data_IF_705092462518
#
_entry.id   IF_705092462518
#
_cell.length_a   1.000
_cell.length_b   1.000
_cell.length_c   1.000
_cell.angle_alpha   90.00
_cell.angle_beta   90.00
_cell.angle_gamma   90.00
#
_symmetry.space_group_name_H-M   'P 1'
#
loop_
_entity.id
_entity.type
_entity.pdbx_description
1 polymer ?
#
# COMPACT_ATOMS: atom_id res chain seq x y z
N UNK A 1 22.10 29.96 -23.73
CA UNK A 1 20.51 29.29 -23.84
C UNK A 1 20.45 28.30 -22.25
N UNK A 2 20.09 28.06 -21.53
CA UNK A 2 19.88 27.11 -20.80
C UNK A 2 18.61 26.23 -20.33
N UNK A 3 18.54 26.11 -21.39
CA UNK A 3 17.48 24.64 -21.14
C UNK A 3 16.92 24.32 -19.32
N UNK A 4 16.07 24.87 -18.77
CA UNK A 4 15.54 24.08 -17.62
C UNK A 4 14.78 22.46 -17.98
N UNK A 5 15.08 22.36 -16.97
CA UNK A 5 14.89 20.65 -16.88
C UNK A 5 13.20 20.42 -16.19
N UNK A 6 12.50 19.82 -17.52
CA UNK A 6 11.02 19.93 -17.39
C UNK A 6 10.93 18.98 -15.62
N UNK A 7 9.55 19.88 -15.16
CA UNK A 7 9.52 19.01 -14.14
C UNK A 7 8.54 17.89 -14.36
N UNK A 8 9.30 16.87 -13.83
CA UNK A 8 8.25 15.17 -14.31
C UNK A 8 7.50 15.71 -13.51
N UNK A 9 6.05 15.31 -13.43
CA UNK A 9 4.80 15.18 -12.73
C UNK A 9 5.30 14.31 -11.93
N UNK A 10 5.03 14.51 -10.78
CA UNK A 10 4.98 13.54 -9.59
C UNK A 10 3.84 12.48 -10.20
N UNK A 11 3.82 11.66 -9.90
CA UNK A 11 2.70 10.23 -10.53
C UNK A 11 2.00 10.50 -9.29
N UNK A 12 0.87 11.18 -9.55
CA UNK A 12 -0.44 11.43 -8.21
C UNK A 12 -0.38 9.50 -7.84
N UNK A 13 -0.36 9.57 -6.71
CA UNK A 13 -0.68 7.87 -5.73
C UNK A 13 -1.74 7.22 -6.38
N UNK A 14 -2.26 6.30 -6.02
CA UNK A 14 -3.68 5.43 -6.01
C UNK A 14 -4.88 6.28 -5.86
N UNK A 15 -5.49 6.49 -6.81
CA UNK A 15 -6.98 7.30 -6.28
C UNK A 15 -7.79 6.29 -5.71
N UNK A 16 -8.42 6.70 -4.30
CA UNK A 16 -9.70 5.88 -3.83
C UNK A 16 -10.56 5.63 -4.36
N UNK A 17 -10.97 4.60 -5.01
CA UNK A 17 -12.53 4.60 -5.83
C UNK A 17 -13.71 4.07 -4.84
N UNK A 18 -14.79 4.70 -4.24
CA UNK A 18 -15.74 4.51 -3.92
C UNK A 18 -16.66 3.73 -4.41
N UNK A 19 -15.93 2.21 -5.16
CA UNK A 19 -16.65 1.48 -5.78
C UNK A 19 -16.83 0.18 -4.95
N UNK A 20 -17.77 -0.78 -4.90
CA UNK A 20 -17.89 -2.38 -4.31
C UNK A 20 -16.32 -3.20 -5.03
N UNK A 21 -16.30 -4.24 -4.34
CA UNK A 21 -15.29 -5.21 -4.72
C UNK A 21 -15.77 -5.60 -5.80
N UNK A 22 -16.67 -5.92 -6.38
CA UNK A 22 -17.26 -6.05 -7.40
C UNK A 22 -16.71 -5.44 -8.66
N UNK A 23 -17.10 -4.25 -8.70
CA UNK A 23 -16.89 -2.96 -9.37
C UNK A 23 -15.78 -2.79 -9.66
N UNK A 24 -14.80 -2.93 -8.71
CA UNK A 24 -13.57 -2.66 -9.00
C UNK A 24 -12.96 -4.02 -9.78
N UNK A 25 -13.22 -5.18 -9.41
CA UNK A 25 -12.74 -6.25 -10.33
C UNK A 25 -13.52 -6.22 -11.87
N UNK A 26 -14.61 -5.34 -12.74
CA UNK A 26 -15.07 -5.25 -13.25
C UNK A 26 -14.32 -4.07 -13.76
N UNK A 27 -13.84 -2.94 -13.42
CA UNK A 27 -13.26 -1.93 -13.72
C UNK A 27 -11.83 -2.94 -13.98
N UNK A 28 -11.09 -3.62 -13.17
CA UNK A 28 -10.03 -4.38 -13.70
C UNK A 28 -10.03 -5.37 -15.04
N UNK A 29 -11.08 -5.70 -15.02
CA UNK A 29 -10.98 -6.83 -16.43
C UNK A 29 -11.15 -5.63 -17.73
N UNK A 30 -12.33 -4.32 -17.80
CA UNK A 30 -11.55 -3.43 -18.81
C UNK A 30 -10.22 -2.89 -18.99
N UNK A 31 -9.37 -2.79 -17.83
CA UNK A 31 -8.47 -1.93 -17.86
C UNK A 31 -7.39 -3.27 -18.84
N UNK A 32 -7.77 -4.48 -18.56
CA UNK A 32 -7.03 -5.75 -19.36
C UNK A 32 -7.07 -5.36 -20.64
N UNK A 33 -8.71 -5.54 -21.21
CA UNK A 33 -8.87 -5.65 -22.40
C UNK A 33 -8.44 -3.91 -23.53
N UNK A 34 -8.84 -2.75 -22.34
CA UNK A 34 -7.52 -1.58 -22.88
C UNK A 34 -6.06 -1.59 -22.62
N UNK A 35 -5.67 -2.93 -22.38
CA UNK A 35 -4.03 -2.93 -21.79
C UNK A 35 -3.58 -1.63 -20.88
N UNK A 36 -4.56 -0.98 -19.89
CA UNK A 36 -4.30 0.13 -19.48
C UNK A 36 -3.63 -0.36 -17.87
N UNK A 37 -2.15 -0.15 -17.88
CA UNK A 37 -1.60 -0.64 -16.71
C UNK A 37 -2.02 -0.25 -15.04
N UNK A 38 -1.88 1.36 -15.77
CA UNK A 38 -2.09 2.14 -15.01
C UNK A 38 -3.46 2.07 -14.18
N UNK A 39 -4.64 1.61 -14.75
CA UNK A 39 -6.11 1.67 -14.43
C UNK A 39 -6.52 0.24 -13.90
N UNK A 40 -5.66 -0.56 -14.26
CA UNK A 40 -5.41 -2.15 -13.97
C UNK A 40 -4.72 -2.31 -12.54
N UNK A 41 -3.72 -1.32 -12.24
CA UNK A 41 -3.12 -1.10 -11.00
C UNK A 41 -3.64 -0.23 -9.87
N UNK A 42 -4.22 0.29 -10.32
CA UNK A 42 -5.29 1.17 -9.31
C UNK A 42 -6.39 0.94 -8.89
N UNK A 43 -6.99 -0.41 -9.75
CA UNK A 43 -8.46 -1.46 -9.62
C UNK A 43 -7.76 -2.58 -8.43
N UNK A 44 -6.10 -3.20 -8.96
CA UNK A 44 -5.79 -4.09 -7.86
C UNK A 44 -5.57 -3.76 -6.82
N UNK A 45 -4.58 -1.91 -6.74
CA UNK A 45 -4.24 -2.09 -5.24
C UNK A 45 -5.19 -1.20 -4.36
N UNK A 46 -6.41 -0.92 -4.88
CA UNK A 46 -7.71 -1.04 -4.31
C UNK A 46 -8.29 -2.02 -3.11
N UNK A 47 -8.39 -2.90 -4.49
CA UNK A 47 -8.99 -4.60 -3.93
C UNK A 47 -7.93 -4.65 -2.76
N UNK A 48 -6.81 -4.65 -3.14
CA UNK A 48 -5.97 -5.09 -1.95
C UNK A 48 -5.59 -4.28 -0.84
N UNK A 49 -6.00 -2.97 -0.62
CA UNK A 49 -6.48 -1.97 0.14
C UNK A 49 -7.68 -2.51 1.06
N UNK A 50 -8.51 -3.02 0.62
CA UNK A 50 -9.70 -4.08 1.17
C UNK A 50 -9.89 -5.08 1.46
N UNK A 51 -8.68 -6.01 1.71
CA UNK A 51 -8.43 -7.11 2.59
C UNK A 51 -8.58 -8.27 1.28
N UNK A 52 -8.66 -7.42 0.04
CA UNK A 52 -8.78 -8.79 -0.75
C UNK A 52 -7.42 -9.53 -1.45
N UNK A 53 -6.98 -10.57 -0.82
CA UNK A 53 -5.99 -11.48 -0.76
C UNK A 53 -5.98 -12.69 -1.32
N UNK A 54 -5.21 -13.21 -1.64
CA UNK A 54 -4.54 -14.70 -2.12
C UNK A 54 -4.85 -15.02 -3.73
N UNK A 55 -4.85 -15.93 -3.90
CA UNK A 55 -4.57 -16.41 -5.43
C UNK A 55 -5.21 -15.42 -6.42
N UNK A 56 -6.79 -14.91 -6.20
CA UNK A 56 -6.96 -13.71 -6.82
C UNK A 56 -6.61 -12.81 -7.10
N UNK A 57 -6.05 -11.85 -6.60
CA UNK A 57 -5.33 -11.07 -6.91
C UNK A 57 -3.73 -11.25 -7.40
N UNK A 58 -2.91 -12.45 -7.13
CA UNK A 58 -1.88 -13.04 -7.54
C UNK A 58 -1.93 -13.04 -8.96
N UNK A 59 -2.60 -14.27 -9.29
CA UNK A 59 -3.44 -13.96 -10.33
C UNK A 59 -3.40 -12.90 -11.74
N UNK A 60 -4.55 -11.62 -11.02
CA UNK A 60 -4.77 -10.59 -11.28
C UNK A 60 -3.40 -9.62 -11.76
N UNK A 61 -2.09 -9.69 -10.62
CA UNK A 61 -1.10 -8.77 -10.62
C UNK A 61 -0.54 -9.80 -11.93
N UNK A 62 -0.22 -11.33 -12.39
CA UNK A 62 0.23 -12.02 -13.49
C UNK A 62 -0.31 -11.42 -14.38
N UNK A 63 -2.25 -11.37 -14.63
CA UNK A 63 -2.46 -10.98 -15.95
C UNK A 63 -2.17 -9.48 -16.74
N UNK A 64 -2.17 -8.49 -15.39
CA UNK A 64 -1.62 -7.48 -15.33
C UNK A 64 -0.40 -7.19 -16.18
N UNK A 65 0.50 -7.23 -15.47
CA UNK A 65 2.26 -7.65 -16.34
C UNK A 65 2.27 -8.14 -17.36
N UNK A 66 1.15 -9.58 -17.84
CA UNK A 66 1.51 -10.02 -18.68
C UNK A 66 1.01 -9.14 -20.39
N UNK A 67 -0.15 -8.55 -19.97
CA UNK A 67 -1.01 -7.78 -21.09
C UNK A 67 -0.52 -5.99 -21.16
N UNK A 68 0.04 -5.41 -20.67
CA UNK A 68 0.30 -4.10 -19.63
C UNK A 68 2.04 -3.57 -19.01
N UNK A 69 2.76 -4.32 -19.29
CA UNK A 69 3.50 -4.42 -18.01
C UNK A 69 4.29 -3.22 -18.57
N UNK A 70 4.17 -2.58 -19.27
CA UNK A 70 4.99 -1.28 -20.14
C UNK A 70 3.96 -0.05 -19.55
N UNK A 71 3.41 -0.52 -18.97
CA UNK A 71 2.44 0.75 -18.34
C UNK A 71 2.33 0.91 -16.94
N UNK A 72 2.55 -0.31 -16.58
CA UNK A 72 2.10 -1.01 -14.61
C UNK A 72 3.02 0.00 -14.11
N UNK A 73 2.25 0.90 -13.06
CA UNK A 73 3.32 2.21 -12.78
C UNK A 73 4.04 1.36 -11.45
N UNK A 74 5.14 2.12 -10.79
CA UNK A 74 6.54 1.58 -10.56
C UNK A 74 6.23 1.61 -8.68
N UNK A 75 5.24 2.31 -8.42
CA UNK A 75 3.94 2.32 -7.08
C UNK A 75 3.75 1.13 -6.87
N UNK A 76 3.42 0.04 -7.91
CA UNK A 76 2.61 -1.64 -7.70
C UNK A 76 3.31 -2.21 -6.74
N UNK A 77 4.14 -2.34 -6.33
CA UNK A 77 5.14 -3.37 -5.53
C UNK A 77 4.88 -4.66 -5.57
N UNK A 78 3.29 -4.74 -5.21
CA UNK A 78 2.53 -6.20 -4.88
C UNK A 78 2.80 -7.61 -5.17
N UNK A 79 4.01 -7.52 -6.33
CA UNK A 79 4.37 -8.94 -6.91
C UNK A 79 4.84 -9.67 -6.00
N UNK A 80 5.77 -8.70 -5.01
CA UNK A 80 6.87 -8.88 -4.43
C UNK A 80 6.91 -8.86 -2.78
N UNK A 81 5.41 -8.34 -2.59
CA UNK A 81 5.69 -8.49 -1.07
C UNK A 81 4.90 -10.23 -0.68
N UNK A 82 5.52 -11.02 -0.26
CA UNK A 82 5.56 -12.25 0.14
C UNK A 82 5.03 -12.33 1.59
N UNK A 83 5.04 -11.25 2.21
CA UNK A 83 4.50 -11.25 3.65
C UNK A 83 3.61 -10.95 3.86
N UNK A 84 2.89 -10.32 2.88
CA UNK A 84 1.74 -9.41 3.36
C UNK A 84 0.50 -10.44 3.25
N UNK A 85 -0.01 -12.41 3.30
CA UNK A 85 -0.96 -13.02 3.75
C UNK A 85 -0.25 -13.21 5.61
N UNK A 86 0.96 -13.36 5.53
CA UNK A 86 1.24 -13.19 7.25
C UNK A 86 0.93 -12.07 8.25
N UNK A 87 1.15 -10.68 6.90
CA UNK A 87 0.39 -9.95 8.19
C UNK A 87 -1.12 -9.61 8.00
N UNK A 88 -1.48 -10.21 7.53
CA UNK A 88 -3.25 -10.59 7.83
C UNK A 88 -3.77 -11.72 8.84
N UNK A 89 -2.56 -12.75 8.86
CA UNK A 89 -2.71 -13.49 9.82
C UNK A 89 -2.24 -13.33 11.54
N UNK A 90 -1.60 -12.10 11.35
CA UNK A 90 -0.93 -11.70 12.83
C UNK A 90 -2.25 -11.03 13.43
N UNK A 91 -1.93 -9.70 12.12
CA UNK A 91 -3.24 -8.66 12.62
C UNK A 91 -4.52 -9.19 13.03
N UNK A 92 -5.26 -10.43 12.15
CA UNK A 92 -6.35 -10.82 12.66
C UNK A 92 -6.30 -11.83 13.90
N UNK A 93 -5.25 -11.89 14.83
CA UNK A 93 -5.62 -12.19 16.28
C UNK A 93 -5.80 -11.22 16.78
N UNK A 94 -5.35 -10.12 16.74
CA UNK A 94 -5.67 -9.13 18.08
C UNK A 94 -7.01 -8.28 17.80
N UNK A 95 -8.03 -8.58 19.07
CA UNK A 95 -8.96 -7.93 18.64
C UNK A 95 -8.73 -7.18 20.08
N UNK A 96 -8.80 -5.73 19.39
CA UNK A 96 -8.31 -4.48 20.16
C UNK A 96 -10.09 -4.39 20.68
N UNK A 97 -9.82 -3.06 22.37
CA UNK A 97 -10.50 -2.62 22.23
C UNK A 97 -11.09 -1.61 21.80
N UNK A 98 -12.05 -0.76 21.01
CA UNK A 98 -12.15 0.06 20.15
C UNK A 98 -12.89 1.85 20.62
N UNK A 99 -12.61 2.45 20.51
CA UNK A 99 -13.19 4.17 21.03
C UNK A 99 -11.64 4.33 21.89
N UNK A 100 -10.32 4.31 21.00
CA UNK A 100 -9.48 4.92 21.67
C UNK A 100 -8.88 5.93 20.27
N UNK A 101 -7.45 6.63 20.67
CA UNK A 101 -6.99 7.33 19.84
C UNK A 101 -5.75 6.75 18.98
N UNK A 102 -5.59 5.38 18.87
CA UNK A 102 -4.35 4.84 18.89
C UNK A 102 -5.05 4.26 17.34
N UNK A 103 -4.04 4.37 16.61
CA UNK A 103 -3.97 3.79 15.20
C UNK A 103 -2.78 2.88 15.04
N UNK A 104 -2.75 1.34 14.35
CA UNK A 104 -1.60 0.63 14.08
C UNK A 104 -1.66 0.96 12.59
N UNK A 105 -0.37 1.12 11.87
CA UNK A 105 -0.40 1.06 10.49
C UNK A 105 0.77 0.64 9.86
N UNK A 106 0.88 0.21 8.84
CA UNK A 106 1.97 -0.49 7.94
C UNK A 106 2.70 0.35 7.40
N UNK A 107 3.85 0.43 7.29
CA UNK A 107 4.13 1.06 5.88
C UNK A 107 5.16 0.24 4.44
N UNK A 108 5.23 0.04 3.67
CA UNK A 108 6.05 -0.91 2.71
C UNK A 108 7.29 -0.03 2.51
N UNK A 109 8.41 -0.72 2.96
CA UNK A 109 9.76 -0.53 2.56
C UNK A 109 10.76 -0.88 1.27
N UNK A 110 11.36 -0.01 0.67
CA UNK A 110 11.73 -0.60 -0.75
C UNK A 110 13.27 -0.58 -0.22
N UNK A 111 13.93 -1.68 -0.39
CA UNK A 111 15.59 -2.56 0.09
C UNK A 111 15.97 -3.16 -1.47
N UNK A 112 15.15 -2.69 -2.57
CA UNK A 112 15.64 -3.09 -3.81
C UNK A 112 17.89 -2.79 -4.55
N UNK A 113 17.80 -1.98 -3.35
CA UNK A 113 19.19 -1.46 -3.73
C UNK A 113 20.33 -2.17 -2.75
N UNK A 114 19.58 -3.15 -2.23
CA UNK A 114 20.53 -3.73 -0.85
C UNK A 114 20.06 -5.16 -0.71
N UNK A 115 19.19 -5.69 -1.13
CA UNK A 115 18.46 -6.85 -0.37
C UNK A 115 17.82 -7.76 -1.75
N UNK A 116 17.58 -9.26 -1.73
CA UNK A 116 17.22 -10.27 -2.89
C UNK A 116 15.66 -10.02 -2.71
N UNK A 117 15.21 -10.14 -1.01
CA UNK A 117 14.15 -9.89 -1.08
C UNK A 117 13.70 -8.56 -0.88
N UNK A 118 13.39 -7.70 -2.00
CA UNK A 118 13.29 -6.14 -2.21
C UNK A 118 12.40 -5.01 -1.12
N UNK A 119 10.95 -6.56 -0.46
CA UNK A 119 9.91 -5.30 0.33
C UNK A 119 10.41 -5.85 1.69
N UNK A 120 10.44 -4.67 2.66
CA UNK A 120 10.31 -4.91 4.19
C UNK A 120 8.65 -4.35 4.21
N UNK A 121 8.65 -4.51 5.87
CA UNK A 121 7.31 -3.79 6.31
C UNK A 121 8.22 -3.21 7.65
N UNK A 122 7.41 -1.80 7.86
CA UNK A 122 8.01 -1.10 9.12
C UNK A 122 6.10 -0.72 10.05
N UNK A 123 5.89 -1.49 11.28
CA UNK A 123 4.97 -1.53 12.03
C UNK A 123 5.02 0.12 13.23
N UNK A 124 4.29 0.61 12.66
CA UNK A 124 3.75 1.96 13.45
C UNK A 124 2.59 2.39 14.48
N UNK A 125 2.03 2.61 15.56
CA UNK A 125 1.36 3.46 16.13
C UNK A 125 1.80 4.57 16.03
N UNK A 126 0.43 5.50 15.68
CA UNK A 126 0.17 6.54 15.98
C UNK A 126 -0.87 7.38 16.53
N UNK A 127 -1.23 8.52 17.28
CA UNK A 127 -2.40 8.86 17.25
C UNK A 127 -3.06 9.70 15.89
N UNK A 128 -2.21 10.31 14.74
CA UNK A 128 -2.89 10.52 13.66
C UNK A 128 -3.22 9.53 12.55
N UNK A 129 -3.83 9.52 11.92
CA UNK A 129 -4.60 8.77 10.40
C UNK A 129 -3.22 8.37 10.39
N UNK A 130 -2.96 6.76 9.76
CA UNK A 130 -1.74 6.01 9.12
C UNK A 130 -1.22 6.99 8.12
N UNK A 131 -1.75 7.65 7.29
CA UNK A 131 -1.61 8.76 5.85
C UNK A 131 -0.61 9.96 6.51
N UNK A 132 -1.50 10.66 7.11
CA UNK A 132 -1.02 11.61 8.04
C UNK A 132 0.47 11.38 8.64
N UNK A 133 0.60 10.06 9.30
CA UNK A 133 1.79 10.10 10.15
C UNK A 133 3.09 9.68 9.12
N UNK A 134 2.09 9.16 8.14
CA UNK A 134 3.54 8.49 6.87
C UNK A 134 3.71 9.88 6.12
N UNK A 135 3.32 11.08 6.31
CA UNK A 135 3.58 12.27 5.27
C UNK A 135 4.03 13.20 6.37
N UNK A 136 4.21 12.84 7.90
CA UNK A 136 4.97 13.25 8.88
C UNK A 136 5.84 12.68 8.54
N UNK A 137 6.58 11.43 8.29
CA UNK A 137 7.66 10.55 8.11
C UNK A 137 8.79 11.35 7.37
N UNK A 138 7.63 11.37 5.82
CA UNK A 138 8.37 11.68 4.67
C UNK A 138 9.07 12.83 4.64
N UNK A 139 8.20 13.80 5.55
CA UNK A 139 8.64 15.33 6.00
C UNK A 139 9.69 15.23 6.97
N UNK A 140 10.11 14.15 7.34
CA UNK A 140 10.92 13.91 8.64
C UNK A 140 10.50 14.29 10.14
N UNK A 141 9.71 14.68 10.05
CA UNK A 141 8.91 14.92 11.45
C UNK A 141 8.85 14.27 12.79
N UNK A 142 9.90 14.19 13.57
CA UNK A 142 9.99 12.45 14.32
C UNK A 142 10.01 11.44 13.53
N UNK A 143 10.30 11.60 12.72
CA UNK A 143 10.75 10.28 11.89
C UNK A 143 11.12 9.05 11.71
N UNK A 144 10.85 8.21 11.20
CA UNK A 144 11.38 6.70 11.94
C UNK A 144 12.32 6.36 10.26
N UNK A 145 13.78 6.33 10.67
CA UNK A 145 14.66 6.47 9.56
C UNK A 145 14.21 5.19 7.94
N UNK A 146 13.97 4.69 8.97
CA UNK A 146 13.67 3.46 7.58
C UNK A 146 12.51 4.31 6.57
N UNK A 147 11.42 4.36 7.11
CA UNK A 147 10.48 5.03 6.55
C UNK A 147 10.73 6.29 6.02
N UNK A 148 11.62 7.26 6.59
CA UNK A 148 12.17 8.48 5.43
C UNK A 148 12.78 8.40 4.31
N UNK A 149 13.55 7.11 4.51
CA UNK A 149 14.26 6.56 3.64
C UNK A 149 13.83 5.73 2.45
N UNK A 150 13.38 4.43 2.93
CA UNK A 150 12.59 3.85 2.20
C UNK A 150 11.19 3.39 2.05
N UNK A 151 10.66 4.19 2.69
CA UNK A 151 8.64 3.88 2.78
C UNK A 151 8.24 4.24 1.44
N UNK A 152 7.38 3.54 0.86
CA UNK A 152 7.24 3.28 -0.61
C UNK A 152 5.65 3.52 -0.12
N UNK A 153 4.60 3.18 0.73
CA UNK A 153 3.32 3.20 1.09
C UNK A 153 2.60 2.83 2.21
N UNK A 154 2.22 3.50 2.43
CA UNK A 154 0.55 2.83 4.02
C UNK A 154 -0.04 1.92 3.48
N UNK A 155 0.09 0.38 3.86
CA UNK A 155 -0.46 -1.04 3.54
C UNK A 155 -1.84 -0.57 4.92
N UNK A 156 -3.31 -0.47 4.40
CA UNK A 156 -4.16 -0.21 5.60
C UNK A 156 -5.03 -1.50 5.83
N UNK A 157 -4.80 -2.38 4.88
CA UNK A 157 -5.93 -3.28 4.96
C UNK A 157 -5.72 -4.44 5.88
N UNK A 158 -4.65 -4.60 6.25
CA UNK A 158 -4.41 -5.75 7.69
C UNK A 158 -4.67 -5.12 8.81
N UNK A 159 -4.56 -3.84 8.71
CA UNK A 159 -4.74 -3.05 10.29
C UNK A 159 -6.18 -2.38 10.00
N UNK A 160 -6.71 -2.56 9.07
CA UNK A 160 -8.24 -1.59 8.75
C UNK A 160 -8.93 -1.51 10.63
N UNK A 161 -9.00 -2.78 11.24
CA UNK A 161 -9.68 -3.22 12.73
C UNK A 161 -8.94 -2.65 13.53
N UNK A 162 -7.41 -2.33 13.52
CA UNK A 162 -6.54 -1.73 14.47
C UNK A 162 -6.81 -0.22 14.78
N UNK A 163 -7.82 0.32 13.72
CA UNK A 163 -7.53 1.71 13.76
C UNK A 163 -9.04 2.13 14.94
N UNK A 164 -8.22 3.67 15.83
CA UNK A 164 -8.89 3.55 16.68
C UNK A 164 -9.58 2.77 18.27
N UNK A 165 -7.83 2.43 18.45
CA UNK A 165 -7.91 1.23 19.44
C UNK A 165 -7.73 2.06 20.80
N UNK A 166 -7.98 1.65 22.02
CA UNK A 166 -7.42 2.03 23.38
C UNK A 166 -5.75 1.50 23.38
N UNK A 167 -4.45 2.47 23.70
CA UNK A 167 -3.60 1.80 24.07
C UNK A 167 -3.32 1.55 25.32
N UNK A 168 -3.63 -0.06 25.48
CA UNK A 168 -3.42 -0.32 27.12
C UNK A 168 -1.42 0.22 27.08
N UNK A 169 -1.50 0.34 28.44
CA UNK A 169 -0.31 1.01 28.77
C UNK A 169 0.10 -1.10 29.37
N UNK A 170 1.28 -1.37 28.73
CA UNK A 170 1.89 -2.33 28.74
C UNK A 170 2.18 -2.69 30.50
N UNK A 171 2.13 -3.07 31.69
CA UNK A 171 1.99 -3.05 33.15
C UNK A 171 3.30 -4.05 32.86
#
# INVERSE_FOLDING_TARGET
MRRSPGKVAAARGPVRSGGSAASLWAAFASALEARDGLAGAQAIHELWLRGEIGSNVERALEQLWAVAASSVPDWLPMRHVHWLPLAYEVTARFIPAQRGRSNIYLVLLDYSDSRADPYGVYVGMSGYSPMQRFEQHKAGIRAAGSVLKRGVEVITGPTLHLQRIVRRNAD
#
